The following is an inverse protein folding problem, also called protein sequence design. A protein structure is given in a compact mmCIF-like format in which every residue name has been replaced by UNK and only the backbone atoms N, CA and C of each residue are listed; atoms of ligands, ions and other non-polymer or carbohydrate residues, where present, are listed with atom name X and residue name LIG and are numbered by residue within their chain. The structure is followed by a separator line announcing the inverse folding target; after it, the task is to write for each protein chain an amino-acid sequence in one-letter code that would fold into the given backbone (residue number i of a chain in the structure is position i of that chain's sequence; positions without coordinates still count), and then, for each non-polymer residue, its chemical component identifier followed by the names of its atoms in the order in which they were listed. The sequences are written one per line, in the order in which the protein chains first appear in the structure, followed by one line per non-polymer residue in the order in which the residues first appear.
data_IF_070524325400
#
_entry.id   IF_070524325400
#
_cell.length_a   1.000
_cell.length_b   1.000
_cell.length_c   1.000
_cell.angle_alpha   90.00
_cell.angle_beta   90.00
_cell.angle_gamma   90.00
#
_symmetry.space_group_name_H-M   'P 1'
#
loop_
_entity.id
_entity.type
_entity.pdbx_description
1 polymer ?
#
# COMPACT_ATOMS: atom_id res chain seq x y z
N UNK A 1 9.56 -5.43 5.04
CA UNK A 1 7.88 -5.27 5.02
C UNK A 1 7.04 -5.75 5.70
N UNK A 2 6.39 -5.53 6.89
CA UNK A 2 6.11 -6.07 7.99
C UNK A 2 4.44 -6.06 6.96
N UNK A 3 3.16 -6.35 7.22
CA UNK A 3 1.91 -6.46 6.89
C UNK A 3 1.48 -5.35 7.60
N UNK A 4 0.71 -4.98 8.33
CA UNK A 4 -0.20 -4.17 9.77
C UNK A 4 -1.17 -4.74 9.75
N UNK A 5 -2.31 -4.62 8.74
CA UNK A 5 -3.21 -5.73 8.81
C UNK A 5 -2.99 -7.31 9.30
N UNK A 6 -4.20 -7.49 10.04
CA UNK A 6 -4.09 -9.45 10.57
C UNK A 6 -3.88 -10.18 9.40
N UNK A 7 -4.30 -10.04 8.10
CA UNK A 7 -4.21 -10.89 7.09
C UNK A 7 -4.05 -10.08 5.53
N UNK A 8 -3.47 -10.57 4.27
CA UNK A 8 -4.05 -9.83 3.53
C UNK A 8 -5.02 -10.29 2.86
N UNK A 9 -5.19 -8.54 2.17
CA UNK A 9 -6.68 -8.32 1.52
C UNK A 9 -6.95 -9.70 0.25
N UNK A 10 -5.74 -10.66 -0.40
CA UNK A 10 -5.42 -11.43 -1.04
C UNK A 10 -5.86 -13.41 -0.44
N UNK A 11 -6.03 -12.88 0.52
CA UNK A 11 -6.45 -13.76 1.70
C UNK A 11 -7.28 -14.56 2.06
N UNK A 12 -8.33 -13.16 2.11
CA UNK A 12 -9.69 -13.30 2.48
C UNK A 12 -10.33 -13.79 1.71
N UNK A 13 -11.40 -14.76 2.29
CA UNK A 13 -12.32 -15.70 1.70
C UNK A 13 -14.04 -15.38 2.13
N UNK A 14 -14.25 -14.52 3.13
CA UNK A 14 -15.68 -13.85 3.61
C UNK A 14 -15.19 -12.20 3.62
N UNK A 15 -16.82 -12.38 3.84
CA UNK A 15 -17.35 -11.03 3.83
C UNK A 15 -17.33 -10.54 5.30
N UNK A 16 -17.12 -10.66 6.58
CA UNK A 16 -16.42 -10.68 7.67
C UNK A 16 -14.95 -10.03 7.57
N UNK A 17 -14.30 -11.10 7.42
CA UNK A 17 -12.70 -10.84 7.34
C UNK A 17 -13.00 -9.97 6.27
N UNK A 18 -13.20 -9.39 4.93
CA UNK A 18 -13.33 -8.08 3.66
C UNK A 18 -13.32 -6.96 5.37
N UNK A 19 -14.54 -6.79 5.71
CA UNK A 19 -15.09 -6.29 6.53
C UNK A 19 -13.78 -5.38 7.63
N UNK A 20 -13.69 -6.59 8.39
CA UNK A 20 -12.54 -6.27 9.16
C UNK A 20 -11.14 -6.00 8.85
N UNK A 21 -10.49 -5.74 7.43
CA UNK A 21 -9.34 -5.53 6.83
C UNK A 21 -9.56 -4.48 6.46
N UNK A 22 -10.81 -3.75 5.87
CA UNK A 22 -11.43 -2.28 5.76
C UNK A 22 -11.14 -1.34 7.00
N UNK A 23 -11.99 -1.91 8.09
CA UNK A 23 -11.55 -1.30 9.52
C UNK A 23 -10.42 -1.47 10.32
N UNK A 24 -9.48 -1.91 9.76
CA UNK A 24 -8.07 -2.17 10.41
C UNK A 24 -7.28 -1.09 9.53
N UNK A 25 -7.40 -1.02 7.63
CA UNK A 25 -6.71 0.05 7.17
C UNK A 25 -7.39 1.27 8.04
N UNK A 26 -9.03 1.70 8.21
CA UNK A 26 -8.87 2.61 8.52
C UNK A 26 -8.39 3.37 9.58
N UNK A 27 -8.64 2.23 11.10
CA UNK A 27 -8.14 2.67 12.10
C UNK A 27 -6.94 2.74 12.23
N UNK A 28 -5.68 2.02 11.25
CA UNK A 28 -4.59 2.53 11.48
C UNK A 28 -4.37 4.23 10.54
N UNK A 29 -4.64 4.12 9.46
CA UNK A 29 -4.30 5.51 8.79
C UNK A 29 -4.84 6.75 9.38
N UNK A 30 -6.27 6.85 10.69
CA UNK A 30 -6.47 7.80 11.40
C UNK A 30 -5.48 8.14 12.43
N UNK A 31 -4.91 6.91 12.66
CA UNK A 31 -3.70 7.41 13.66
C UNK A 31 -2.20 7.95 13.34
N UNK A 32 -2.46 7.99 12.14
CA UNK A 32 -0.73 8.69 11.54
C UNK A 32 -1.50 10.43 11.32
N UNK A 33 -0.57 11.25 11.71
CA UNK A 33 -0.37 12.67 11.64
C UNK A 33 -0.03 12.66 9.83
N UNK A 34 -1.29 13.83 9.25
CA UNK A 34 -1.21 14.50 8.30
C UNK A 34 0.48 15.04 8.02
N UNK A 35 0.86 14.58 7.22
CA UNK A 35 2.45 15.20 6.43
C UNK A 35 2.87 14.66 4.91
N UNK A 36 3.46 16.02 4.68
CA UNK A 36 4.16 16.20 3.15
C UNK A 36 5.31 14.46 3.06
N UNK A 37 4.66 14.06 2.02
CA UNK A 37 5.63 12.32 1.67
C UNK A 37 6.22 13.04 0.11
N UNK A 38 7.40 12.46 -0.12
CA UNK A 38 7.50 12.16 -1.02
C UNK A 38 6.77 10.52 -1.50
N UNK A 39 6.07 10.22 -2.82
CA UNK A 39 5.65 9.42 -3.16
C UNK A 39 6.19 8.53 -3.98
N UNK A 40 6.40 7.10 -4.45
CA UNK A 40 6.74 6.60 -5.86
C UNK A 40 5.36 5.41 -5.55
N UNK A 41 5.54 4.86 -6.94
CA UNK A 41 4.50 4.01 -7.36
C UNK A 41 5.34 3.18 -8.59
N UNK A 42 5.63 1.99 -7.96
CA UNK A 42 6.00 0.90 -8.40
C UNK A 42 5.22 -0.41 -9.04
N UNK A 43 4.73 0.06 -10.52
CA UNK A 43 4.53 -1.89 -10.80
C UNK A 43 5.29 -2.89 -10.26
N UNK A 44 4.52 -3.68 -9.49
CA UNK A 44 5.40 -5.37 -9.07
C UNK A 44 5.64 -6.52 -10.16
N UNK A 45 4.16 -6.41 -11.03
CA UNK A 45 3.92 -7.28 -11.85
C UNK A 45 4.64 -7.87 -12.79
N UNK A 46 4.54 -8.63 -13.66
CA UNK A 46 5.60 -8.77 -14.43
C UNK A 46 5.97 -7.82 -16.07
N UNK A 47 4.18 -7.77 -16.81
CA UNK A 47 3.99 -7.00 -17.65
C UNK A 47 4.23 -5.57 -17.42
N UNK A 48 3.36 -4.95 -15.99
CA UNK A 48 3.19 -3.22 -15.87
C UNK A 48 4.91 -2.86 -15.92
N UNK A 49 5.67 -3.82 -15.06
CA UNK A 49 6.84 -3.27 -14.85
C UNK A 49 7.93 -3.40 -15.47
N UNK A 50 7.58 -3.71 -17.35
CA UNK A 50 8.03 -3.86 -18.45
C UNK A 50 7.68 -2.80 -18.89
N UNK A 51 6.71 -2.10 -18.97
CA UNK A 51 6.36 -0.89 -19.40
C UNK A 51 6.00 0.73 -18.57
N UNK A 52 6.32 0.58 -17.69
CA UNK A 52 6.49 1.63 -16.72
C UNK A 52 7.57 1.66 -16.03
N UNK A 53 7.93 2.98 -15.76
CA UNK A 53 8.93 3.69 -15.19
C UNK A 53 7.82 3.76 -13.91
N UNK A 54 9.56 4.13 -12.70
CA UNK A 54 8.98 4.71 -11.49
C UNK A 54 8.16 5.68 -11.21
N UNK A 55 6.91 6.12 -10.90
CA UNK A 55 6.29 7.35 -10.98
C UNK A 55 6.71 8.02 -9.45
N UNK A 56 7.02 9.10 -9.52
CA UNK A 56 7.79 10.11 -8.37
C UNK A 56 6.41 11.28 -8.04
N UNK A 57 5.92 11.49 -6.93
CA UNK A 57 4.83 12.30 -6.83
C UNK A 57 5.68 13.14 -5.22
N UNK A 58 4.61 13.99 -4.73
CA UNK A 58 4.84 15.09 -3.97
C UNK A 58 3.12 15.45 -3.20
N UNK A 59 2.77 14.78 -2.48
CA UNK A 59 1.24 14.80 -1.95
C UNK A 59 1.32 14.45 0.08
N UNK A 60 0.63 15.63 0.51
CA UNK A 60 0.07 15.36 1.79
C UNK A 60 -0.57 13.86 2.33
N UNK A 61 -0.02 12.87 3.21
CA UNK A 61 -0.83 11.66 2.93
C UNK A 61 -1.90 11.58 3.39
N UNK A 62 -2.99 12.70 3.99
CA UNK A 62 -3.92 12.65 3.98
C UNK A 62 -5.12 12.35 2.56
N UNK A 63 -4.31 13.15 1.56
CA UNK A 63 -4.44 12.49 -0.04
C UNK A 63 -4.13 11.28 -0.32
N UNK A 64 -4.15 10.44 -0.18
CA UNK A 64 -3.38 8.80 0.04
C UNK A 64 -4.75 8.47 -0.79
N UNK A 65 -5.87 8.59 -0.46
CA UNK A 65 -7.37 8.09 -1.27
C UNK A 65 -7.33 8.39 -2.38
N UNK A 66 -7.06 9.56 -2.84
CA UNK A 66 -7.42 10.61 -3.93
C UNK A 66 -6.05 9.84 -4.91
N UNK A 67 -4.72 9.34 -4.63
CA UNK A 67 -3.69 8.70 -5.58
C UNK A 67 -4.39 7.00 -5.85
N UNK A 68 -4.89 6.30 -4.89
CA UNK A 68 -5.32 5.07 -5.10
C UNK A 68 -6.08 5.24 -5.79
N UNK A 69 -7.31 5.80 -6.00
CA UNK A 69 -8.12 5.81 -6.99
C UNK A 69 -7.93 5.90 -8.55
N UNK A 70 -6.58 6.40 -8.26
CA UNK A 70 -6.06 6.46 -9.88
C UNK A 70 -5.51 5.35 -10.08
N UNK A 71 -5.22 4.47 -9.57
CA UNK A 71 -4.76 2.93 -9.42
C UNK A 71 -5.68 1.85 -10.23
N UNK A 72 -5.16 0.79 -10.76
CA UNK A 72 -6.36 -0.12 -11.18
C UNK A 72 -5.94 -1.21 -10.00
N UNK A 73 -7.08 -0.89 -8.99
CA UNK A 73 -7.75 -1.14 -7.66
C UNK A 73 -9.19 -1.95 -8.28
N UNK A 74 -9.28 -3.24 -8.09
CA UNK A 74 -10.03 -4.26 -7.93
C UNK A 74 -10.36 -5.19 -6.88
N UNK A 75 -8.93 -5.50 -6.13
CA UNK A 75 -9.06 -6.74 -5.07
C UNK A 75 -8.68 -6.37 -4.00
N UNK A 76 -8.34 -4.55 -3.80
CA UNK A 76 -8.45 -3.73 -2.58
C UNK A 76 -7.23 -3.78 -2.32
N UNK A 77 -6.49 -3.44 -1.31
CA UNK A 77 -5.15 -3.27 -0.87
C UNK A 77 -4.71 -3.53 0.57
N UNK A 78 -3.45 -3.82 0.51
CA UNK A 78 -2.70 -4.23 1.88
C UNK A 78 -1.72 -2.75 2.55
N UNK A 79 -1.76 -2.85 4.15
CA UNK A 79 -0.93 -1.80 4.45
C UNK A 79 0.45 -1.92 4.96
N UNK A 80 1.43 -1.89 4.96
CA UNK A 80 2.54 -2.39 5.44
C UNK A 80 3.03 -1.31 5.36
N UNK A 81 4.13 -1.79 6.54
CA UNK A 81 5.74 -1.01 6.70
C UNK A 81 6.52 -1.48 6.59
N UNK A 82 7.84 -0.84 5.82
CA UNK A 82 9.31 -0.68 5.62
C UNK A 82 9.91 -1.05 6.74
N UNK A 83 10.97 -1.55 6.95
CA UNK A 83 12.25 -1.44 7.86
C UNK A 83 13.06 -0.12 8.26
N UNK A 84 12.91 0.56 6.81
CA UNK A 84 13.22 2.10 6.76
C UNK A 84 11.92 2.72 7.17
N UNK A 85 10.58 2.43 7.89
CA UNK A 85 9.86 3.71 8.74
C UNK A 85 8.89 4.14 7.12
N UNK A 86 8.96 3.43 6.05
CA UNK A 86 8.32 3.74 4.92
C UNK A 86 6.66 3.18 5.10
N UNK A 87 5.24 3.38 4.94
CA UNK A 87 4.14 3.29 4.81
C UNK A 87 4.02 2.71 3.11
N UNK A 88 3.86 1.49 2.69
CA UNK A 88 3.58 1.15 1.62
C UNK A 88 2.15 0.54 1.55
N UNK A 89 1.09 0.93 0.40
CA UNK A 89 0.36 0.47 -0.16
C UNK A 89 0.19 -0.52 -1.01
N UNK A 90 0.37 -1.72 -0.71
CA UNK A 90 -0.15 -2.79 -1.50
C UNK A 90 -1.04 -2.68 -2.60
N UNK A 91 -1.27 -2.79 -3.90
CA UNK A 91 -2.34 -2.46 -4.14
C UNK A 91 -2.71 -3.55 -5.23
N UNK A 92 -4.15 -4.26 -5.51
CA UNK A 92 -4.43 -5.27 -6.27
C UNK A 92 -5.35 -5.08 -7.19
N UNK A 93 -4.63 -5.41 -8.50
CA UNK A 93 -5.81 -4.85 -9.94
C UNK A 93 -6.23 -5.73 -10.17
N UNK A 94 -6.67 -5.77 -11.08
CA UNK A 94 -7.05 -6.73 -12.51
C UNK A 94 -6.25 -7.83 -12.82
N UNK A 95 -6.99 -8.85 -13.07
CA UNK A 95 -6.18 -10.30 -13.58
C UNK A 95 -6.06 -9.94 -14.87
N UNK A 96 -5.00 -10.37 -15.09
CA UNK A 96 -4.36 -10.52 -16.91
C UNK A 96 -3.47 -11.94 -17.49
N UNK A 97 -3.77 -11.83 -18.35
CA UNK A 97 -2.87 -13.34 -18.69
C UNK A 97 -1.85 -12.73 -19.52
N UNK A 98 0.05 -12.89 -19.31
CA UNK A 98 0.83 -12.52 -20.30
C UNK A 98 1.76 -13.80 -20.21
N UNK A 99 1.99 -13.81 -22.28
CA UNK A 99 2.93 -15.30 -22.06
C UNK A 99 2.44 -16.54 -21.41
N UNK A 100 1.01 -17.10 -21.53
CA UNK A 100 0.53 -18.04 -21.63
C UNK A 100 0.28 -18.34 -19.71
N UNK A 101 0.54 -17.08 -19.28
CA UNK A 101 0.56 -17.10 -17.16
C UNK A 101 -0.48 -16.00 -17.07
N UNK A 102 -1.66 -16.58 -15.86
CA UNK A 102 -1.83 -15.77 -15.74
C UNK A 102 -1.19 -14.78 -14.20
N UNK A 103 -1.37 -13.43 -14.53
CA UNK A 103 -1.23 -12.67 -13.43
C UNK A 103 -1.98 -11.17 -12.67
N UNK A 104 -1.83 -10.85 -12.16
CA UNK A 104 -2.45 -9.65 -11.54
C UNK A 104 -1.70 -8.60 -11.71
N UNK A 105 -2.13 -7.11 -11.90
CA UNK A 105 -1.72 -6.03 -11.61
C UNK A 105 -1.40 -5.64 -10.15
N UNK A 106 0.04 -5.48 -9.86
CA UNK A 106 0.33 -5.13 -8.61
C UNK A 106 1.18 -3.87 -8.77
N UNK A 107 0.72 -3.01 -7.67
CA UNK A 107 1.06 -1.96 -7.77
C UNK A 107 1.76 -1.61 -5.72
N UNK A 108 3.30 -1.08 -5.66
CA UNK A 108 3.06 -0.37 -5.19
C UNK A 108 3.61 0.93 -4.67
N UNK A 109 3.11 1.67 -3.43
CA UNK A 109 2.58 2.85 -3.35
C UNK A 109 3.06 3.42 -1.89
N UNK A 110 4.40 3.62 -2.02
CA UNK A 110 5.81 4.22 -1.28
C UNK A 110 5.35 5.31 -0.44
N UNK A 111 5.16 5.42 0.43
CA UNK A 111 5.01 7.04 1.00
C UNK A 111 6.64 7.13 2.51
N UNK A 112 7.20 8.02 1.51
CA UNK A 112 8.23 8.48 2.90
C UNK A 112 7.92 9.59 3.03
N UNK A 113 8.03 10.29 4.44
CA UNK A 113 7.94 11.33 5.13
C UNK A 113 8.73 12.41 5.22
N UNK A 114 8.66 13.67 4.86
CA UNK A 114 9.59 14.64 4.69
C UNK A 114 10.00 14.77 6.40
N UNK A 115 8.92 14.64 7.10
CA UNK A 115 9.43 15.23 8.90
C UNK A 115 10.56 13.87 9.15
N UNK A 116 10.86 14.65 10.40
CA UNK A 116 11.34 13.08 11.05
C UNK A 116 10.24 12.54 11.99
N UNK A 117 8.85 12.15 11.29
CA UNK A 117 7.96 12.05 12.19
C UNK A 117 8.68 9.87 11.68
N UNK A 118 8.37 9.25 13.17
CA UNK A 118 8.63 7.72 13.16
C UNK A 118 7.54 7.22 12.64
N UNK A 119 6.81 7.06 11.73
CA UNK A 119 5.44 6.24 11.78
C UNK A 119 5.03 4.78 12.25
N UNK A 120 6.04 4.31 12.35
CA UNK A 120 6.10 3.42 13.60
C UNK A 120 6.16 3.75 14.99
N UNK A 121 6.47 4.87 15.56
CA UNK A 121 6.24 4.93 16.97
C UNK A 121 5.23 5.56 16.90
N UNK A 122 4.49 6.54 16.04
CA UNK A 122 2.80 6.76 16.02
C UNK A 122 2.09 5.63 15.85
N UNK A 123 2.42 4.25 14.60
CA UNK A 123 1.35 3.15 15.05
C UNK A 123 1.71 2.24 16.36
N UNK A 124 2.60 2.46 17.45
CA UNK A 124 2.99 1.71 18.20
C UNK A 124 3.85 1.00 18.07
N UNK A 125 4.44 0.35 17.20
CA UNK A 125 4.83 -0.55 16.08
C UNK A 125 6.42 -0.54 16.68
N UNK A 126 7.15 -1.75 16.82
CA UNK A 126 8.43 -1.66 17.83
C UNK A 126 9.39 -2.74 16.76
N UNK A 127 9.62 -1.50 15.75
CA UNK A 127 10.49 -1.91 14.78
C UNK A 127 12.12 -2.74 15.31
N UNK A 128 12.00 -4.07 16.22
CA UNK A 128 13.52 -4.14 16.48
C UNK A 128 14.69 -4.04 15.28
N UNK A 129 15.50 -2.99 15.26
CA UNK A 129 16.63 -3.28 14.48
C UNK A 129 17.52 -4.44 14.96
#
# INVERSE_FOLDING_TARGET
MHLLNSKSIMDINTEEDWNKHIEECDALLSKLPNCECYVTVDYIDTYNRSKHETKELKLDLEDYYSLLDTLDIKNGYDVLLTDDNQLVFKVFGGGYEYKGKFEMVKTLVVFNPKSNISLAVELGINIQK
#
